data_IF_031850389696
#
_entry.id   IF_031850389696
#
_cell.length_a   1.000
_cell.length_b   1.000
_cell.length_c   1.000
_cell.angle_alpha   90.00
_cell.angle_beta   90.00
_cell.angle_gamma   90.00
#
_symmetry.space_group_name_H-M   'P 1'
#
loop_
_entity.id
_entity.type
_entity.pdbx_description
1 polymer ?
#
# COMPACT_ATOMS: atom_id res chain seq x y z
N UNK A 1 -26.28 9.05 -5.78
CA UNK A 1 -25.71 8.04 -5.89
C UNK A 1 -24.52 7.73 -5.55
N UNK A 2 -24.54 6.96 -4.56
CA UNK A 2 -23.53 6.57 -3.81
C UNK A 2 -23.11 5.34 -4.42
N UNK A 3 -21.45 5.42 -4.84
CA UNK A 3 -21.15 4.01 -5.65
C UNK A 3 -20.38 3.25 -4.66
N UNK A 4 -21.03 2.97 -3.66
CA UNK A 4 -20.66 2.23 -2.73
C UNK A 4 -19.35 2.16 -2.33
N UNK A 5 -18.75 3.31 -2.05
CA UNK A 5 -17.45 3.44 -1.77
C UNK A 5 -16.74 3.08 -0.28
N UNK A 6 -16.07 2.07 -0.29
CA UNK A 6 -15.34 1.68 0.80
C UNK A 6 -14.48 2.22 1.38
N UNK A 7 -14.92 2.49 2.83
CA UNK A 7 -14.28 3.09 3.49
C UNK A 7 -12.40 2.96 3.16
N UNK A 8 -11.35 3.86 3.47
CA UNK A 8 -9.92 3.83 3.15
C UNK A 8 -9.43 2.91 4.74
N UNK A 9 -9.87 2.73 6.06
CA UNK A 9 -9.92 2.48 6.87
C UNK A 9 -10.35 0.82 6.90
N UNK A 10 -11.70 0.20 6.44
CA UNK A 10 -11.59 -0.80 5.65
C UNK A 10 -10.85 -1.64 5.20
N UNK A 11 -10.21 -1.32 4.19
CA UNK A 11 -9.21 -1.68 2.78
C UNK A 11 -7.87 -1.64 4.04
N UNK A 12 -7.40 -0.89 4.37
CA UNK A 12 -6.31 -0.43 5.78
C UNK A 12 -6.82 -2.18 6.41
N UNK A 13 -7.76 -2.21 7.55
CA UNK A 13 -7.36 -3.41 7.94
C UNK A 13 -7.69 -4.88 7.78
N UNK A 14 -8.57 -4.75 6.53
CA UNK A 14 -8.35 -6.14 5.20
C UNK A 14 -6.47 -6.30 4.90
N UNK A 15 -6.19 -4.94 4.90
CA UNK A 15 -5.06 -5.62 4.07
C UNK A 15 -3.74 -6.34 5.50
N UNK A 16 -4.31 -5.22 6.90
CA UNK A 16 -3.59 -6.18 7.97
C UNK A 16 -3.56 -7.23 7.92
N UNK A 17 -5.40 -7.37 7.91
CA UNK A 17 -5.45 -9.14 8.34
C UNK A 17 -4.78 -9.81 7.53
N UNK A 18 -4.73 -9.62 6.35
CA UNK A 18 -3.91 -10.54 5.04
C UNK A 18 -2.60 -11.23 5.21
N UNK A 19 -1.96 -9.90 5.66
CA UNK A 19 -0.01 -9.76 5.93
C UNK A 19 -0.05 -9.83 7.23
N UNK A 20 -0.97 -9.42 8.17
CA UNK A 20 0.25 -9.71 9.90
C UNK A 20 0.53 -11.38 9.84
N UNK A 21 1.60 -11.37 10.24
CA UNK A 21 2.44 -12.50 10.21
C UNK A 21 3.13 -12.94 9.74
N UNK A 22 2.66 -12.46 7.87
CA UNK A 22 3.29 -12.82 7.16
C UNK A 22 5.13 -12.53 7.24
N UNK A 23 6.35 -12.99 6.69
CA UNK A 23 7.65 -12.92 6.72
C UNK A 23 7.74 -11.18 5.81
N UNK A 24 7.03 -11.03 4.83
CA UNK A 24 7.23 -9.32 4.11
C UNK A 24 6.81 -8.55 5.12
N UNK A 25 7.75 -7.48 4.59
CA UNK A 25 7.60 -5.88 5.33
C UNK A 25 6.11 -5.39 4.44
N UNK A 26 5.74 -4.39 4.85
CA UNK A 26 4.16 -4.24 4.28
C UNK A 26 4.41 -2.82 4.61
N UNK A 27 4.34 -2.05 3.77
CA UNK A 27 4.14 -0.49 3.39
C UNK A 27 2.75 -0.19 3.29
N UNK A 28 1.77 0.80 4.05
CA UNK A 28 0.64 0.97 3.40
C UNK A 28 0.53 2.21 3.71
N UNK A 29 0.19 3.32 2.26
CA UNK A 29 0.03 5.02 2.29
C UNK A 29 -1.05 5.38 2.32
N UNK A 30 -1.29 5.70 3.69
CA UNK A 30 -3.18 5.79 3.75
C UNK A 30 -3.30 7.07 4.50
N UNK A 31 -3.81 8.63 3.84
CA UNK A 31 -3.75 9.88 4.34
C UNK A 31 -4.55 9.94 5.42
N UNK A 32 -5.71 9.10 5.51
CA UNK A 32 -6.77 9.34 6.44
C UNK A 32 -6.59 8.60 7.32
N UNK A 33 -5.73 7.74 7.83
CA UNK A 33 -5.48 6.87 8.68
C UNK A 33 -4.01 7.09 9.34
N UNK A 34 -4.37 7.51 10.92
CA UNK A 34 -3.11 8.20 11.84
C UNK A 34 -1.53 7.04 11.47
N UNK A 35 -0.68 7.58 11.33
CA UNK A 35 0.29 6.65 11.45
C UNK A 35 0.72 6.14 12.53
N UNK A 36 1.43 4.65 12.29
CA UNK A 36 1.37 3.23 13.34
C UNK A 36 2.72 2.00 12.23
N UNK A 37 2.95 1.59 13.44
CA UNK A 37 3.72 -0.16 13.32
C UNK A 37 3.31 -0.98 14.45
N UNK A 38 2.83 -1.38 13.19
CA UNK A 38 2.41 -3.35 13.70
C UNK A 38 3.29 -4.32 13.25
N UNK A 39 4.34 -5.09 14.15
CA UNK A 39 4.76 -5.73 13.87
C UNK A 39 5.87 -5.81 12.27
N UNK A 40 5.25 -6.19 11.37
CA UNK A 40 5.16 -6.37 9.89
C UNK A 40 5.01 -5.24 9.03
N UNK A 41 4.46 -4.27 9.51
CA UNK A 41 3.31 -3.77 8.94
C UNK A 41 3.32 -2.22 9.57
N UNK A 42 3.86 -1.36 8.30
CA UNK A 42 4.18 0.28 8.94
C UNK A 42 2.96 0.66 8.01
N UNK A 43 2.21 1.92 8.70
CA UNK A 43 1.35 2.46 7.75
C UNK A 43 1.71 3.79 8.07
N UNK A 44 1.88 4.82 7.17
CA UNK A 44 2.24 6.12 7.07
C UNK A 44 1.59 7.19 6.15
N UNK A 45 1.23 8.48 6.15
CA UNK A 45 0.99 9.31 5.22
C UNK A 45 0.91 8.80 3.52
N UNK A 46 2.33 9.18 3.72
CA UNK A 46 3.44 9.11 3.00
C UNK A 46 4.92 8.58 2.70
N UNK A 47 5.13 7.38 1.60
CA UNK A 47 6.75 7.35 1.83
C UNK A 47 7.38 7.61 0.55
N UNK A 48 8.81 7.29 1.53
CA UNK A 48 9.77 8.16 0.10
C UNK A 48 9.45 6.78 -1.08
N UNK A 49 8.71 6.89 -2.11
CA UNK A 49 8.66 5.60 -3.22
C UNK A 49 9.92 4.98 -3.80
N UNK A 50 10.91 6.31 -4.32
CA UNK A 50 11.72 5.75 -4.88
C UNK A 50 12.85 5.16 -4.10
N UNK A 51 12.73 5.15 -2.70
CA UNK A 51 13.80 4.24 -2.11
C UNK A 51 12.83 2.64 -1.75
N UNK A 52 11.62 2.86 -2.07
CA UNK A 52 10.77 1.85 -1.18
C UNK A 52 10.66 0.61 -2.66
N UNK A 53 10.24 1.09 -3.65
CA UNK A 53 9.84 0.40 -4.97
C UNK A 53 10.87 -0.63 -5.24
N UNK A 54 12.49 -0.08 -5.72
CA UNK A 54 13.10 -0.80 -6.25
C UNK A 54 13.07 -2.49 -5.55
N UNK A 55 12.91 -2.34 -4.27
CA UNK A 55 13.65 -3.53 -3.29
C UNK A 55 12.04 -4.09 -3.21
N UNK A 56 10.89 -3.85 -3.64
CA UNK A 56 9.43 -4.23 -3.69
C UNK A 56 9.22 -5.26 -3.92
N UNK A 57 8.67 -6.53 -3.66
CA UNK A 57 8.12 -7.73 -4.35
C UNK A 57 6.81 -7.44 -4.96
N UNK A 58 6.25 -6.72 -4.21
CA UNK A 58 4.85 -6.64 -5.17
C UNK A 58 4.48 -4.88 -4.77
N UNK A 59 3.71 -4.09 -5.61
CA UNK A 59 3.21 -3.07 -5.56
C UNK A 59 1.30 -2.98 -5.98
N UNK A 60 0.76 -3.19 -4.94
CA UNK A 60 -0.77 -2.65 -5.00
C UNK A 60 -1.17 -1.48 -4.73
N UNK A 61 -1.65 -0.97 -5.84
CA UNK A 61 -1.89 0.30 -6.35
C UNK A 61 -3.73 0.61 -6.89
N UNK A 62 -4.34 1.74 -6.63
CA UNK A 62 -5.62 1.93 -7.48
C UNK A 62 -5.55 2.27 -8.55
N UNK A 63 -3.98 1.95 -9.95
CA UNK A 63 -4.62 2.05 -11.07
C UNK A 63 -4.01 3.56 -11.40
N UNK A 64 -4.04 4.38 -10.95
CA UNK A 64 -3.63 6.04 -11.21
C UNK A 64 -2.56 5.71 -12.16
N UNK A 65 -2.31 6.79 -13.44
CA UNK A 65 -1.41 7.06 -14.22
C UNK A 65 -0.10 6.68 -13.25
N UNK A 66 0.28 7.68 -12.45
CA UNK A 66 1.58 7.79 -11.77
C UNK A 66 2.01 6.35 -11.09
N UNK A 67 0.62 6.06 -10.18
CA UNK A 67 1.03 4.83 -9.65
C UNK A 67 1.05 3.27 -10.79
N UNK A 68 0.79 3.27 -12.01
CA UNK A 68 1.15 2.28 -12.76
C UNK A 68 2.55 2.90 -13.94
N UNK A 69 2.17 3.88 -14.37
CA UNK A 69 3.93 4.20 -14.33
C UNK A 69 5.26 4.38 -13.55
N UNK A 70 5.01 4.21 -12.01
CA UNK A 70 5.92 4.13 -11.19
C UNK A 70 5.77 2.37 -11.20
N UNK A 71 4.90 1.33 -11.06
CA UNK A 71 5.40 0.55 -10.64
C UNK A 71 6.10 -0.08 -12.44
N UNK A 72 6.17 0.24 -13.18
CA UNK A 72 6.65 0.01 -14.92
C UNK A 72 7.86 0.47 -14.80
N UNK A 73 8.55 1.98 -14.24
CA UNK A 73 9.56 2.12 -14.10
C UNK A 73 10.31 1.19 -13.40
N UNK A 74 10.05 0.69 -12.37
CA UNK A 74 10.90 0.08 -11.60
C UNK A 74 10.98 -1.70 -11.60
N UNK A 75 10.12 -1.48 -12.82
CA UNK A 75 9.66 -3.41 -13.28
C UNK A 75 9.56 -4.11 -12.00
N UNK A 76 8.59 -3.53 -11.41
CA UNK A 76 7.34 -4.34 -9.81
C UNK A 76 6.45 -4.95 -10.32
N UNK A 77 5.95 -6.01 -10.13
CA UNK A 77 4.63 -6.57 -10.18
C UNK A 77 3.12 -6.13 -9.56
N UNK A 78 2.36 -5.23 -10.55
CA UNK A 78 1.58 -4.54 -10.05
C UNK A 78 -0.19 -5.40 -9.84
N UNK A 79 -1.13 -4.80 -8.69
CA UNK A 79 -2.46 -5.09 -8.47
C UNK A 79 -3.29 -4.56 -8.14
#
# INVERSE_FOLDING_TARGET
MDYGTIKPRTVVDNLIKAFEGTDFQIYIAAEQINPCEKNNIYIDKRFDFSKLIPETVAYINRGSQNSIMTGLMYGVPQK
#
